data_IF_288145127796
#
_entry.id   IF_288145127796
#
_cell.length_a   1.000
_cell.length_b   1.000
_cell.length_c   1.000
_cell.angle_alpha   90.00
_cell.angle_beta   90.00
_cell.angle_gamma   90.00
#
_symmetry.space_group_name_H-M   'P 1'
#
loop_
_entity.id
_entity.type
_entity.pdbx_description
1 polymer ?
#
# COMPACT_ATOMS: atom_id res chain seq x y z
N UNK A 1 11.27 11.13 8.97
CA UNK A 1 9.92 11.68 8.96
C UNK A 1 9.13 11.00 8.15
N UNK A 2 7.93 10.00 8.93
CA UNK A 2 6.66 8.99 8.33
C UNK A 2 5.48 9.57 8.75
N UNK A 3 4.82 9.46 7.24
CA UNK A 3 3.68 10.25 7.46
C UNK A 3 2.29 9.05 8.31
N UNK A 4 2.65 7.92 8.15
CA UNK A 4 2.32 6.69 9.48
C UNK A 4 3.22 5.38 9.14
N UNK A 5 2.95 4.69 10.21
CA UNK A 5 2.85 3.24 10.52
C UNK A 5 1.98 2.24 10.52
N UNK A 6 1.79 1.52 9.67
CA UNK A 6 0.81 0.01 10.20
C UNK A 6 1.41 -0.70 9.84
N UNK A 7 0.05 -1.74 10.69
CA UNK A 7 0.75 -3.42 11.05
C UNK A 7 0.22 -3.82 9.71
N UNK A 8 0.87 -4.36 8.82
CA UNK A 8 0.44 -5.08 8.08
C UNK A 8 -0.13 -6.73 8.25
N UNK A 9 -1.41 -7.52 8.32
CA UNK A 9 -1.67 -8.24 8.68
C UNK A 9 -1.18 -9.66 8.33
N UNK A 10 -0.75 -10.73 9.22
CA UNK A 10 -0.22 -11.97 8.50
C UNK A 10 -1.58 -12.56 7.85
N UNK A 11 -0.97 -13.30 6.47
CA UNK A 11 -0.03 -13.51 5.85
C UNK A 11 -0.06 -12.30 5.12
N UNK A 12 1.66 -11.96 4.61
CA UNK A 12 1.93 -10.51 4.04
C UNK A 12 1.85 -10.19 2.59
N UNK A 13 0.70 -11.32 2.08
CA UNK A 13 0.39 -10.87 1.00
C UNK A 13 0.05 -9.68 0.28
N UNK A 14 0.55 -9.57 -1.32
CA UNK A 14 -0.01 -8.40 -1.73
C UNK A 14 -1.54 -7.95 -1.33
N UNK A 15 -2.48 -8.90 -1.52
CA UNK A 15 -3.74 -8.16 -1.25
C UNK A 15 -3.84 -7.55 0.11
N UNK A 16 -3.41 -8.67 1.13
CA UNK A 16 -2.87 -7.99 2.37
C UNK A 16 -2.26 -6.09 2.53
N UNK A 17 -1.70 -6.38 2.12
CA UNK A 17 -0.65 -5.41 1.96
C UNK A 17 -1.54 -4.41 1.21
N UNK A 18 -2.76 -4.22 -0.06
CA UNK A 18 -3.06 -3.44 -0.95
C UNK A 18 -4.41 -3.04 0.36
N UNK A 19 -4.72 -4.16 1.01
CA UNK A 19 -5.82 -3.16 1.96
C UNK A 19 -5.29 -2.42 2.83
N UNK A 20 -3.93 -2.37 3.40
CA UNK A 20 -3.74 -1.49 4.18
C UNK A 20 -3.12 -0.10 4.00
N UNK A 21 -2.51 -0.35 2.48
CA UNK A 21 -2.76 1.24 1.50
C UNK A 21 -3.97 1.91 1.57
N UNK A 22 -4.84 1.15 0.73
CA UNK A 22 -5.89 1.40 0.89
C UNK A 22 -6.95 2.11 2.20
N UNK A 23 -6.70 1.58 3.42
CA UNK A 23 -7.25 2.19 4.62
C UNK A 23 -6.52 3.76 4.62
N UNK A 24 -4.82 3.56 4.53
CA UNK A 24 -4.51 4.79 5.08
C UNK A 24 -4.72 5.84 3.82
N UNK A 25 -4.54 5.43 2.42
CA UNK A 25 -4.78 6.73 1.70
C UNK A 25 -6.47 7.24 1.41
N UNK A 26 -7.53 6.03 2.27
CA UNK A 26 -8.67 6.62 2.52
C UNK A 26 -8.30 7.51 3.59
N UNK A 27 -8.00 7.35 4.86
CA UNK A 27 -7.86 7.76 6.26
C UNK A 27 -7.21 8.79 5.74
N UNK A 28 -6.32 9.15 4.95
CA UNK A 28 -5.75 10.71 4.96
C UNK A 28 -6.56 11.56 3.69
N UNK A 29 -7.47 11.11 3.04
CA UNK A 29 -7.99 11.89 1.67
C UNK A 29 -6.56 11.95 0.40
N UNK A 30 -5.96 10.65 0.58
CA UNK A 30 -4.93 10.69 -0.64
C UNK A 30 -5.09 10.08 -1.73
N UNK A 31 -6.17 9.19 -1.86
CA UNK A 31 -6.59 8.35 -3.08
C UNK A 31 -6.47 9.03 -4.63
N UNK A 32 -7.07 9.86 -5.04
CA UNK A 32 -6.98 10.92 -6.00
C UNK A 32 -5.55 11.38 -6.33
N UNK A 33 -4.80 11.99 -5.03
CA UNK A 33 -3.25 12.29 -5.02
C UNK A 33 -2.38 11.50 -5.26
N UNK A 34 -2.13 10.08 -5.31
CA UNK A 34 -0.79 9.11 -5.38
C UNK A 34 -0.82 9.07 -6.94
N UNK A 35 0.57 10.03 -7.50
CA UNK A 35 1.03 9.98 -8.69
C UNK A 35 1.94 8.63 -8.81
N UNK A 36 2.93 8.31 -7.84
CA UNK A 36 3.55 7.16 -8.17
C UNK A 36 3.78 6.41 -6.78
N UNK A 37 4.02 5.24 -6.78
CA UNK A 37 4.36 4.00 -5.51
C UNK A 37 5.48 3.43 -5.70
N UNK A 38 6.79 3.89 -4.87
CA UNK A 38 7.72 3.87 -4.87
C UNK A 38 8.47 2.57 -4.08
N UNK A 39 8.81 1.28 -4.11
CA UNK A 39 9.35 0.42 -3.27
C UNK A 39 10.15 -0.31 -3.03
N UNK A 40 10.70 -0.81 -2.57
CA UNK A 40 11.71 -2.40 -2.23
C UNK A 40 11.30 -3.58 -3.29
N UNK A 41 12.23 -4.31 -3.45
CA UNK A 41 12.20 -5.21 -4.68
C UNK A 41 10.78 -6.93 -4.06
N UNK A 42 10.81 -6.46 -2.87
CA UNK A 42 10.34 -7.33 -2.65
C UNK A 42 8.74 -8.29 -3.31
N UNK A 43 8.66 -9.44 -3.68
CA UNK A 43 7.99 -9.97 -4.35
C UNK A 43 6.42 -9.94 -3.73
N UNK A 44 6.18 -9.61 -2.89
CA UNK A 44 4.59 -9.53 -2.81
C UNK A 44 3.49 -7.68 -2.86
N UNK A 45 5.00 -7.07 -2.45
CA UNK A 45 4.91 -5.67 -2.43
C UNK A 45 4.93 -5.14 -3.96
N UNK A 46 5.70 -5.99 -4.63
CA UNK A 46 5.72 -6.09 -6.38
C UNK A 46 4.35 -6.66 -6.74
N UNK A 47 3.79 -7.28 -6.25
CA UNK A 47 2.57 -7.91 -6.97
C UNK A 47 1.35 -7.00 -6.00
N UNK A 48 1.83 -6.37 -5.25
CA UNK A 48 0.52 -5.36 -4.69
C UNK A 48 0.59 -4.25 -5.47
N UNK A 49 1.64 -3.51 -5.70
CA UNK A 49 1.70 -2.24 -6.80
C UNK A 49 1.55 -3.06 -8.00
N UNK A 50 0.82 -3.93 -8.91
CA UNK A 50 1.05 -4.45 -9.99
C UNK A 50 -0.52 -4.52 -10.10
N UNK A 51 -1.04 -5.27 -8.77
CA UNK A 51 -3.25 -5.09 -8.78
C UNK A 51 -3.52 -3.67 -8.37
N UNK A 52 -3.09 -2.86 -7.67
CA UNK A 52 -3.12 -1.63 -7.13
C UNK A 52 -4.35 -0.84 -8.26
N UNK A 53 -5.27 -0.43 -7.84
CA UNK A 53 -6.21 0.27 -8.97
C UNK A 53 -6.38 1.58 -8.09
N UNK A 54 -5.85 2.61 -8.64
CA UNK A 54 -5.54 4.08 -7.99
C UNK A 54 -6.99 4.44 -8.44
#
# INVERSE_FOLDING_TARGET
>A
MALTISHVRYPYTAENINDAIEEILEKWDLRSKVYSITTDNGSNIKKCVKIWKG
#
